data_IF_102407718792
#
_entry.id   IF_102407718792
#
_cell.length_a   1.000
_cell.length_b   1.000
_cell.length_c   1.000
_cell.angle_alpha   90.00
_cell.angle_beta   90.00
_cell.angle_gamma   90.00
#
_symmetry.space_group_name_H-M   'P 1'
#
loop_
_entity.id
_entity.type
_entity.pdbx_description
1 polymer ?
#
# COMPACT_ATOMS: atom_id res chain seq x y z
N UNK A 1 59.90 -34.73 12.51
CA UNK A 1 59.53 -33.59 12.46
C UNK A 1 58.37 -33.49 11.63
N UNK A 2 58.27 -33.91 10.44
CA UNK A 2 57.13 -33.80 9.55
C UNK A 2 55.42 -34.21 10.13
N UNK A 3 55.53 -35.07 10.96
CA UNK A 3 54.31 -35.52 11.33
C UNK A 3 53.48 -34.57 12.58
N UNK A 4 54.77 -33.57 13.15
CA UNK A 4 54.17 -32.80 14.02
C UNK A 4 53.67 -31.79 13.35
N UNK A 5 53.95 -30.81 12.76
CA UNK A 5 53.57 -29.95 11.57
C UNK A 5 52.25 -30.26 11.36
N UNK A 6 52.14 -31.56 10.75
CA UNK A 6 51.06 -31.64 9.95
C UNK A 6 49.88 -31.57 10.70
N UNK A 7 50.25 -32.31 12.34
CA UNK A 7 48.75 -31.99 13.07
C UNK A 7 48.78 -31.12 13.42
N UNK A 8 49.95 -29.66 13.35
CA UNK A 8 49.84 -28.70 13.85
C UNK A 8 48.78 -27.55 13.00
N UNK A 9 49.10 -28.16 11.64
CA UNK A 9 48.78 -27.20 10.11
C UNK A 9 47.04 -27.34 10.20
N UNK A 10 46.88 -28.89 10.37
CA UNK A 10 45.31 -29.55 10.41
C UNK A 10 44.64 -28.96 11.23
N UNK A 11 45.06 -28.66 12.91
CA UNK A 11 44.71 -27.66 13.73
C UNK A 11 44.04 -26.61 13.81
N UNK A 12 45.24 -25.99 13.19
CA UNK A 12 44.93 -24.67 12.23
C UNK A 12 44.13 -24.23 11.70
N UNK A 13 43.74 -25.34 10.72
CA UNK A 13 42.97 -25.19 9.96
C UNK A 13 41.35 -25.36 10.05
N UNK A 14 41.37 -26.34 11.29
CA UNK A 14 39.71 -27.09 11.65
C UNK A 14 39.47 -26.09 12.67
N UNK A 15 40.38 -24.95 13.35
CA UNK A 15 39.95 -23.55 13.82
C UNK A 15 39.55 -22.59 13.29
N UNK A 16 40.46 -22.43 12.09
CA UNK A 16 40.08 -21.53 11.08
C UNK A 16 38.80 -22.18 10.57
N UNK A 17 38.38 -23.07 9.94
CA UNK A 17 36.85 -23.25 9.26
C UNK A 17 35.96 -23.56 10.56
N UNK A 18 35.87 -23.34 11.75
CA UNK A 18 34.68 -23.29 13.09
C UNK A 18 35.25 -21.73 13.05
N UNK A 19 35.74 -21.43 13.15
CA UNK A 19 35.87 -19.46 13.34
C UNK A 19 34.51 -19.14 12.18
N UNK A 20 35.52 -19.24 10.63
CA UNK A 20 34.36 -18.91 9.53
C UNK A 20 33.13 -19.58 9.72
N UNK A 21 32.58 -20.59 10.21
CA UNK A 21 31.40 -21.48 10.31
C UNK A 21 30.41 -20.07 11.27
N UNK A 22 31.26 -19.79 12.41
CA UNK A 22 30.62 -19.39 13.47
C UNK A 22 30.44 -17.89 13.30
N UNK A 23 31.00 -17.55 12.43
CA UNK A 23 31.16 -15.77 12.16
C UNK A 23 30.05 -16.05 10.74
N UNK A 24 30.12 -16.78 10.00
CA UNK A 24 28.83 -17.14 9.19
C UNK A 24 27.16 -17.11 10.29
N UNK A 25 27.64 -17.79 10.89
CA UNK A 25 26.21 -18.04 11.66
C UNK A 25 25.57 -16.49 12.35
N UNK A 26 26.67 -16.30 13.04
CA UNK A 26 25.87 -15.26 13.87
C UNK A 26 25.72 -13.92 12.83
N UNK A 27 26.21 -13.91 11.68
CA UNK A 27 26.15 -12.95 10.41
C UNK A 27 24.72 -13.38 10.16
N UNK A 28 24.11 -14.70 10.03
CA UNK A 28 23.01 -14.85 9.60
C UNK A 28 22.02 -14.71 10.34
N UNK A 29 21.99 -14.78 11.82
CA UNK A 29 21.40 -14.72 12.93
C UNK A 29 21.38 -12.87 12.53
N UNK A 30 22.15 -11.91 12.53
CA UNK A 30 22.23 -10.16 12.40
C UNK A 30 21.19 -10.24 10.88
N UNK A 31 21.44 -10.83 10.08
CA UNK A 31 20.13 -10.83 8.65
C UNK A 31 19.09 -10.86 9.09
N UNK A 32 18.45 -12.25 9.76
CA UNK A 32 17.66 -12.81 9.91
C UNK A 32 16.47 -11.24 11.16
N UNK A 33 17.30 -11.13 11.81
CA UNK A 33 16.98 -9.53 12.93
C UNK A 33 16.81 -8.64 12.42
N UNK A 34 17.56 -8.21 11.50
CA UNK A 34 17.55 -7.07 11.27
C UNK A 34 16.46 -6.91 9.88
N UNK A 35 16.53 -7.88 8.61
CA UNK A 35 15.22 -8.02 8.42
C UNK A 35 13.89 -7.70 9.04
N UNK A 36 13.55 -8.66 9.84
CA UNK A 36 12.77 -8.88 10.88
C UNK A 36 12.32 -7.19 11.44
N UNK A 37 13.40 -6.68 11.94
CA UNK A 37 13.28 -5.41 12.39
C UNK A 37 12.58 -4.06 11.37
N UNK A 38 12.86 -4.26 10.05
CA UNK A 38 12.26 -3.80 9.08
C UNK A 38 11.21 -3.91 9.09
N UNK A 39 10.35 -5.56 8.73
CA UNK A 39 9.37 -5.52 8.80
C UNK A 39 8.35 -5.01 9.85
N UNK A 40 8.73 -4.99 10.75
CA UNK A 40 8.28 -4.84 12.45
C UNK A 40 7.86 -3.21 12.67
N UNK A 41 8.69 -2.66 12.01
CA UNK A 41 8.59 -1.01 12.22
C UNK A 41 7.29 -0.46 11.71
N UNK A 42 7.05 -0.56 10.53
CA UNK A 42 5.77 -0.23 9.96
C UNK A 42 4.10 -1.17 11.16
N UNK A 43 4.35 -1.71 11.89
CA UNK A 43 3.14 -2.81 12.16
C UNK A 43 3.29 -1.87 13.83
N UNK A 44 4.10 -1.46 14.15
CA UNK A 44 4.23 -0.78 15.86
C UNK A 44 3.75 0.71 15.47
N UNK A 45 4.63 1.08 14.25
CA UNK A 45 3.67 2.35 14.04
C UNK A 45 2.22 2.72 13.31
N UNK A 46 1.83 1.46 12.61
CA UNK A 46 0.27 1.58 12.20
C UNK A 46 -0.19 1.23 13.81
N UNK A 47 -0.01 0.31 14.78
CA UNK A 47 -0.65 0.25 15.92
C UNK A 47 -0.70 1.40 16.72
N UNK A 48 -0.14 2.23 16.54
CA UNK A 48 0.25 3.26 17.46
C UNK A 48 -0.76 4.31 16.96
N UNK A 49 -0.48 4.56 15.03
CA UNK A 49 -1.80 5.03 14.39
C UNK A 49 -2.87 4.84 14.57
N UNK A 50 -3.37 3.79 14.71
CA UNK A 50 -4.67 3.28 15.08
C UNK A 50 -5.44 3.85 16.44
N UNK A 51 -4.87 4.34 17.19
CA UNK A 51 -4.95 4.65 18.77
C UNK A 51 -5.76 6.28 18.27
N UNK A 52 -5.52 6.83 17.23
CA UNK A 52 -5.73 7.63 16.90
C UNK A 52 -6.02 8.10 15.61
N UNK A 53 -7.25 6.58 14.91
CA UNK A 53 -8.30 6.72 13.98
C UNK A 53 -9.42 7.35 14.29
N UNK A 54 -10.00 8.44 13.30
CA UNK A 54 -10.77 9.04 13.42
C UNK A 54 -12.03 7.89 13.97
N UNK A 55 -12.83 8.82 14.44
CA UNK A 55 -14.49 8.12 14.83
C UNK A 55 -15.10 8.11 13.41
N UNK A 56 -15.99 7.15 12.96
CA UNK A 56 -16.59 7.49 11.41
C UNK A 56 -18.48 8.06 11.69
N UNK A 57 -18.48 8.32 13.15
CA UNK A 57 -19.59 9.13 13.14
C UNK A 57 -19.49 10.82 13.07
N UNK A 58 -18.27 11.08 13.42
CA UNK A 58 -17.91 12.24 13.35
C UNK A 58 -16.17 12.53 13.03
N UNK A 59 -15.86 12.16 12.17
CA UNK A 59 -13.93 12.28 11.59
C UNK A 59 -13.47 13.28 12.28
N UNK A 60 -12.73 13.67 13.82
CA UNK A 60 -11.82 14.35 13.03
C UNK A 60 -10.20 14.43 13.05
N UNK A 61 -9.75 15.40 12.47
CA UNK A 61 -8.38 14.71 11.87
C UNK A 61 -6.97 16.17 13.08
N UNK A 62 -7.80 16.70 13.93
CA UNK A 62 -6.94 17.53 14.35
C UNK A 62 -5.25 16.98 14.83
N UNK A 63 -5.73 15.64 15.73
CA UNK A 63 -4.73 14.48 16.38
C UNK A 63 -3.47 14.11 15.88
N UNK A 64 -4.31 13.63 14.41
CA UNK A 64 -3.49 13.35 13.62
C UNK A 64 -2.32 14.25 12.41
N UNK A 65 -3.29 15.32 12.01
CA UNK A 65 -2.77 16.60 11.80
C UNK A 65 -1.67 17.35 12.12
N UNK A 66 -1.88 17.42 13.75
CA UNK A 66 -0.98 17.76 15.17
C UNK A 66 0.15 17.18 15.10
N UNK A 67 0.50 16.13 14.32
CA UNK A 67 1.44 15.03 14.49
C UNK A 67 2.09 15.44 13.08
N UNK A 68 1.45 15.39 12.05
CA UNK A 68 1.97 15.20 10.48
C UNK A 68 0.35 16.09 9.83
N UNK A 69 0.90 17.21 9.29
CA UNK A 69 0.12 17.90 8.74
C UNK A 69 -0.52 17.54 7.50
N UNK A 70 0.29 16.91 6.78
CA UNK A 70 0.09 16.16 5.76
C UNK A 70 -1.05 14.91 5.27
N UNK A 71 -1.26 14.34 6.81
CA UNK A 71 -2.59 13.59 6.81
C UNK A 71 -3.82 13.72 6.01
N UNK A 72 -4.38 13.44 5.48
CA UNK A 72 -5.30 14.15 4.69
C UNK A 72 -6.49 13.01 4.48
N UNK A 73 -6.59 11.93 5.11
CA UNK A 73 -7.84 10.99 5.29
C UNK A 73 -6.77 9.64 6.13
N UNK A 74 -7.83 8.62 6.13
CA UNK A 74 -7.76 7.56 6.69
C UNK A 74 -8.12 6.63 6.43
N UNK A 75 -7.87 5.52 5.68
CA UNK A 75 -8.42 4.03 4.62
C UNK A 75 -8.48 2.77 5.77
N UNK A 76 -9.90 2.37 5.42
CA UNK A 76 -9.77 0.54 6.07
C UNK A 76 -10.42 0.00 4.99
N UNK A 77 -9.88 -1.02 4.89
CA UNK A 77 -10.44 -2.06 3.74
C UNK A 77 -10.60 -3.35 4.77
N UNK A 78 -11.99 -4.05 4.52
CA UNK A 78 -12.86 -5.36 5.53
C UNK A 78 -12.05 -6.06 5.07
N UNK A 79 -11.66 -7.35 6.06
CA UNK A 79 -10.79 -8.43 5.44
C UNK A 79 -9.27 -8.10 5.45
N UNK A 80 -8.59 -7.06 5.11
CA UNK A 80 -7.25 -7.38 5.21
C UNK A 80 -6.68 -6.27 6.16
N UNK A 81 -5.29 -6.38 6.55
CA UNK A 81 -4.58 -5.53 7.44
C UNK A 81 -4.49 -4.31 7.01
N UNK A 82 -5.08 -3.38 5.98
CA UNK A 82 -5.24 -2.07 5.86
C UNK A 82 -6.44 -1.36 6.41
N UNK A 83 -5.75 -0.14 7.34
CA UNK A 83 -5.94 0.57 8.36
C UNK A 83 -5.20 1.24 8.60
N UNK A 84 -5.05 2.46 7.72
CA UNK A 84 -3.91 3.23 8.24
C UNK A 84 -4.10 5.09 7.30
N UNK A 85 -3.51 5.90 7.98
CA UNK A 85 -3.91 7.15 7.59
C UNK A 85 -3.70 7.28 5.88
N UNK A 86 -3.75 8.16 5.13
CA UNK A 86 -3.11 8.84 3.52
C UNK A 86 -2.70 9.72 4.22
N UNK A 87 -1.75 10.17 3.65
CA UNK A 87 -0.52 11.54 3.76
C UNK A 87 -0.82 11.61 2.39
N UNK A 88 -0.38 13.44 1.92
CA UNK A 88 -0.25 13.49 0.71
C UNK A 88 1.12 14.97 0.73
N UNK A 89 2.29 14.49 0.16
CA UNK A 89 3.49 14.86 -0.09
C UNK A 89 2.97 16.10 -1.09
N UNK A 90 4.24 16.92 -1.24
CA UNK A 90 4.78 17.91 -2.27
C UNK A 90 4.46 17.54 -3.36
N UNK A 91 5.41 16.12 -3.66
CA UNK A 91 5.22 15.26 -4.85
C UNK A 91 5.10 13.84 -4.40
N UNK A 92 4.94 12.94 -5.58
CA UNK A 92 5.06 11.34 -5.72
C UNK A 92 5.99 10.87 -4.67
N UNK A 93 7.70 11.06 -4.70
CA UNK A 93 8.71 10.98 -3.61
C UNK A 93 8.43 11.00 -2.35
N UNK A 94 8.19 11.73 -1.68
CA UNK A 94 7.89 12.46 -0.56
C UNK A 94 8.12 11.46 0.57
N UNK A 95 7.06 10.42 0.25
CA UNK A 95 6.27 9.87 1.23
C UNK A 95 6.68 8.30 0.90
N UNK A 96 7.92 7.89 -0.17
CA UNK A 96 7.97 6.76 -0.64
C UNK A 96 8.67 6.13 0.10
N UNK A 97 9.91 6.73 1.26
CA UNK A 97 10.58 6.59 2.69
C UNK A 97 10.00 7.32 3.60
N UNK A 98 8.98 7.95 3.51
CA UNK A 98 8.83 8.75 4.86
C UNK A 98 7.85 8.01 5.51
N UNK A 99 7.51 7.87 7.26
CA UNK A 99 6.41 7.52 7.31
C UNK A 99 4.92 8.31 8.09
N UNK A 100 4.02 7.81 8.25
CA UNK A 100 2.76 8.42 8.32
C UNK A 100 3.07 9.58 9.91
N UNK A 101 3.83 9.99 10.41
CA UNK A 101 4.32 10.83 11.20
C UNK A 101 5.77 12.07 10.39
N UNK A 102 6.00 11.50 8.89
CA UNK A 102 6.71 12.50 8.04
C UNK A 102 8.24 12.08 8.58
N UNK A 103 8.67 11.03 9.70
CA UNK A 103 10.01 10.80 9.56
C UNK A 103 10.39 9.88 8.88
N UNK A 104 11.91 9.37 8.36
CA UNK A 104 12.64 8.46 7.49
C UNK A 104 11.66 7.00 7.74
N UNK A 105 11.51 6.55 6.95
CA UNK A 105 11.06 4.63 6.98
C UNK A 105 11.23 4.38 5.75
N UNK A 106 11.85 3.21 5.61
CA UNK A 106 12.12 2.39 4.27
C UNK A 106 10.66 2.08 3.41
N UNK A 107 9.86 1.57 4.87
CA UNK A 107 8.89 1.49 4.24
C UNK A 107 7.45 2.61 3.74
N UNK A 108 7.87 3.73 3.97
CA UNK A 108 7.33 4.90 3.14
C UNK A 108 5.63 4.73 3.82
N UNK A 109 4.83 5.13 3.46
CA UNK A 109 3.34 5.53 3.45
C UNK A 109 2.57 5.01 2.78
N UNK A 110 1.00 4.79 3.03
CA UNK A 110 0.14 4.78 2.05
C UNK A 110 -0.22 6.06 2.00
N UNK A 111 -0.26 6.75 0.39
CA UNK A 111 -0.01 8.03 0.24
C UNK A 111 -1.17 8.88 -1.03
N UNK A 112 -1.23 9.86 -1.00
CA UNK A 112 -2.30 9.87 -2.49
C UNK A 112 -1.38 10.97 -3.57
N UNK A 113 -1.62 10.95 -4.51
CA UNK A 113 -1.18 11.26 -5.53
C UNK A 113 -0.97 12.53 -5.90
N UNK A 114 0.00 13.45 -5.59
CA UNK A 114 -0.12 14.92 -5.13
C UNK A 114 -0.57 15.39 -6.31
N UNK A 115 -1.17 15.20 -7.30
CA UNK A 115 -1.97 15.98 -8.42
C UNK A 115 -3.16 15.50 -8.13
N UNK A 116 -4.01 14.92 -6.87
CA UNK A 116 -5.02 14.44 -6.61
C UNK A 116 -5.40 15.67 -5.56
N UNK A 117 -7.34 16.03 -6.01
CA UNK A 117 -8.13 16.55 -4.57
C UNK A 117 -7.63 15.76 -3.30
N UNK A 118 -6.41 16.76 -2.52
CA UNK A 118 -6.63 16.46 -1.00
C UNK A 118 -7.88 16.13 -0.03
N UNK A 119 -8.97 17.02 -0.51
CA UNK A 119 -10.36 17.10 -0.07
C UNK A 119 -11.33 15.76 -0.67
N UNK A 120 -10.33 15.22 -1.18
CA UNK A 120 -11.12 13.63 -1.88
C UNK A 120 -12.77 13.46 -2.69
N UNK A 121 -12.76 15.34 -3.17
CA UNK A 121 -13.97 15.69 -4.42
C UNK A 121 -13.95 15.62 -5.38
N UNK A 122 -12.48 14.98 -5.61
CA UNK A 122 -12.39 14.91 -7.11
C UNK A 122 -12.56 13.78 -7.99
N UNK A 123 -12.89 13.29 -9.01
CA UNK A 123 -13.87 12.33 -9.57
C UNK A 123 -13.06 10.79 -9.46
N UNK A 124 -11.47 11.36 -9.82
CA UNK A 124 -10.54 9.80 -9.47
C UNK A 124 -9.48 10.56 -8.35
N UNK A 125 -9.25 8.95 -7.51
CA UNK A 125 -7.97 9.54 -6.62
C UNK A 125 -7.37 8.19 -7.09
N UNK A 126 -6.08 8.74 -6.72
CA UNK A 126 -5.23 7.35 -6.88
C UNK A 126 -4.31 7.72 -5.60
N UNK A 127 -4.11 6.28 -5.14
CA UNK A 127 -3.52 6.43 -4.15
C UNK A 127 -1.99 5.00 -3.86
N UNK A 128 -1.19 5.72 -3.56
CA UNK A 128 -0.01 4.30 -3.48
C UNK A 128 0.21 3.72 -2.26
N UNK A 129 1.19 2.71 -2.47
CA UNK A 129 1.66 2.12 -1.16
C UNK A 129 2.43 1.13 -1.42
N UNK A 130 3.51 1.00 -0.40
CA UNK A 130 4.22 -0.59 -0.90
C UNK A 130 3.74 -1.61 -0.85
N UNK A 131 4.51 -2.89 -1.87
CA UNK A 131 3.81 -3.99 -1.57
C UNK A 131 4.61 -5.18 -0.65
N UNK A 132 4.08 -5.18 0.68
CA UNK A 132 4.54 -5.91 1.56
C UNK A 132 4.34 -6.93 2.34
N UNK A 133 5.18 -7.83 2.35
CA UNK A 133 4.64 -9.46 3.18
C UNK A 133 3.87 -9.10 4.44
N UNK A 134 3.39 -10.38 4.74
CA UNK A 134 2.91 -10.72 5.95
C UNK A 134 1.31 -9.64 6.25
N UNK A 135 0.66 -8.98 5.08
CA UNK A 135 -0.16 -8.39 5.39
C UNK A 135 0.07 -6.74 6.21
N UNK A 136 0.68 -6.10 5.06
CA UNK A 136 1.23 -5.06 5.80
C UNK A 136 1.20 -3.77 4.27
N UNK A 137 1.23 -2.62 5.04
CA UNK A 137 0.81 -1.61 4.00
C UNK A 137 -0.01 -1.99 2.91
N UNK A 138 0.23 -1.68 1.61
CA UNK A 138 -0.81 -2.42 0.04
C UNK A 138 -0.40 -4.19 -0.26
N UNK A 139 0.67 -4.75 0.65
CA UNK A 139 0.29 -6.52 0.62
C UNK A 139 -0.47 -6.96 0.46
N UNK A 140 -1.62 -6.71 0.96
CA UNK A 140 -3.04 -7.38 0.73
C UNK A 140 -3.75 -6.84 -0.32
N UNK A 141 -3.55 -6.51 -1.02
CA UNK A 141 -4.29 -5.68 -2.56
C UNK A 141 -3.81 -6.83 -3.51
N UNK A 142 -3.01 -7.63 -3.31
CA UNK A 142 -2.71 -9.27 -3.76
C UNK A 142 -4.13 -10.42 -4.07
N UNK A 143 -4.39 -9.98 -2.59
CA UNK A 143 -5.71 -10.95 -2.14
C UNK A 143 -7.27 -10.77 -2.93
N UNK A 144 -7.12 -9.10 -3.23
CA UNK A 144 -8.42 -8.98 -4.63
C UNK A 144 -8.25 -9.96 -5.66
N UNK A 145 -7.34 -10.38 -6.34
CA UNK A 145 -7.25 -11.31 -7.39
C UNK A 145 -7.60 -12.98 -6.92
N UNK A 146 -8.29 -13.21 -6.03
CA UNK A 146 -9.04 -14.65 -5.70
C UNK A 146 -10.13 -14.41 -5.71
N UNK A 147 -10.93 -14.81 -6.10
CA UNK A 147 -12.46 -14.58 -6.66
C UNK A 147 -13.38 -15.01 -5.13
N UNK A 148 -12.62 -15.94 -3.92
CA UNK A 148 -13.18 -16.19 -3.12
C UNK A 148 -13.06 -14.96 -2.18
N UNK A 149 -12.47 -14.69 -2.10
CA UNK A 149 -11.80 -13.24 -1.57
C UNK A 149 -12.60 -12.11 -1.67
N UNK A 150 -13.10 -11.42 -2.95
CA UNK A 150 -13.20 -10.91 -3.32
C UNK A 150 -15.03 -10.42 -2.87
N UNK A 151 -15.47 -12.18 -3.28
CA UNK A 151 -16.71 -12.17 -2.65
C UNK A 151 -17.17 -11.70 -1.53
N UNK A 152 -15.80 -12.00 -0.29
CA UNK A 152 -16.46 -11.83 0.66
C UNK A 152 -16.13 -10.33 1.54
N UNK A 153 -15.34 -9.81 0.69
CA UNK A 153 -14.28 -8.23 1.19
C UNK A 153 -14.87 -7.31 -0.05
N UNK A 154 -15.91 -6.91 -0.43
CA UNK A 154 -16.54 -5.88 -1.24
C UNK A 154 -16.41 -4.57 -0.68
N UNK A 155 -15.96 -3.99 0.80
CA UNK A 155 -16.41 -3.14 1.11
C UNK A 155 -15.11 -2.36 1.96
N UNK A 156 -15.61 -1.16 2.36
CA UNK A 156 -14.31 -0.63 3.10
C UNK A 156 -14.66 0.76 3.42
N UNK A 157 -13.37 1.83 4.34
CA UNK A 157 -14.18 2.58 4.53
C UNK A 157 -13.05 3.86 4.26
N UNK A 158 -13.40 5.26 3.98
CA UNK A 158 -12.67 6.24 3.34
C UNK A 158 -13.18 7.65 4.44
N UNK A 159 -12.18 8.19 5.95
CA UNK A 159 -12.93 8.62 6.06
C UNK A 159 -11.73 10.25 6.35
N UNK A 160 -12.03 11.53 5.40
CA UNK A 160 -11.75 12.62 5.70
C UNK A 160 -12.09 13.94 6.71
N UNK A 161 -11.24 14.91 6.85
CA UNK A 161 -11.78 15.74 8.34
C UNK A 161 -13.68 16.19 7.69
N UNK A 162 -14.27 15.83 9.02
CA UNK A 162 -16.12 15.84 8.66
C UNK A 162 -16.50 15.02 7.84
N UNK A 163 -16.05 14.03 7.10
CA UNK A 163 -17.09 12.97 6.67
C UNK A 163 -16.45 11.86 6.36
N UNK A 164 -17.45 10.82 6.25
CA UNK A 164 -16.93 9.42 6.40
C UNK A 164 -17.98 8.73 4.61
N UNK A 165 -16.65 8.28 4.13
CA UNK A 165 -17.15 7.87 2.47
C UNK A 165 -17.36 6.31 2.95
N UNK A 166 -18.50 5.23 2.44
CA UNK A 166 -18.04 3.74 2.91
C UNK A 166 -17.71 3.69 1.40
N UNK A 167 -16.77 3.16 0.96
CA UNK A 167 -16.35 2.36 -0.27
C UNK A 167 -16.92 0.81 -1.14
N UNK A 168 -16.75 0.58 -2.03
CA UNK A 168 -17.68 -0.24 -2.54
C UNK A 168 -16.60 -0.97 -3.67
N UNK A 169 -16.07 -2.50 -3.68
CA UNK A 169 -15.29 -2.79 -4.57
C UNK A 169 -15.49 -2.79 -6.30
N UNK A 170 -15.10 -2.19 -7.55
CA UNK A 170 -15.46 -2.26 -8.42
C UNK A 170 -14.67 -3.00 -9.29
N UNK A 171 -13.67 -3.08 -9.51
CA UNK A 171 -12.65 -4.07 -10.19
C UNK A 171 -11.33 -4.00 -9.44
N UNK A 172 -10.05 -5.54 -9.64
CA UNK A 172 -8.94 -5.10 -9.42
C UNK A 172 -8.29 -5.46 -10.89
N UNK A 173 -7.66 -4.88 -11.11
CA UNK A 173 -6.35 -5.09 -12.08
C UNK A 173 -4.98 -4.93 -12.32
N UNK A 174 -4.05 -5.58 -13.27
CA UNK A 174 -2.93 -5.91 -13.00
C UNK A 174 -2.41 -5.15 -14.59
N UNK A 175 -1.94 -4.15 -14.40
CA UNK A 175 -1.55 -2.95 -15.58
C UNK A 175 -0.13 -2.69 -15.06
N UNK A 176 0.75 -2.31 -16.45
CA UNK A 176 2.11 -1.40 -16.40
C UNK A 176 1.81 -0.38 -15.87
N UNK A 177 3.41 -0.03 -15.06
CA UNK A 177 3.70 1.10 -14.60
C UNK A 177 3.48 2.10 -15.33
N UNK A 178 3.31 2.25 -16.35
CA UNK A 178 3.34 3.12 -17.38
C UNK A 178 2.30 3.59 -18.21
N UNK A 179 1.15 3.05 -17.38
CA UNK A 179 -0.35 2.84 -17.87
C UNK A 179 -1.21 4.34 -17.99
N UNK A 180 -1.08 4.87 -18.71
CA UNK A 180 -1.73 6.21 -18.34
C UNK A 180 -2.88 6.39 -18.06
N UNK A 181 -3.97 5.82 -18.51
CA UNK A 181 -5.32 5.26 -18.33
C UNK A 181 -5.28 5.79 -16.10
N UNK A 182 -4.55 4.97 -15.92
CA UNK A 182 -5.14 4.16 -14.41
C UNK A 182 -3.66 5.77 -13.67
N UNK A 183 -2.59 6.18 -14.28
CA UNK A 183 -1.25 6.90 -13.21
C UNK A 183 -1.71 8.22 -13.94
N UNK A 184 -2.20 8.66 -14.48
CA UNK A 184 -2.32 10.33 -14.97
C UNK A 184 -3.69 10.57 -14.52
N UNK A 185 -3.85 10.85 -13.48
CA UNK A 185 -5.26 10.76 -12.44
C UNK A 185 -6.02 12.03 -13.30
N UNK A 186 -5.25 13.32 -14.28
CA UNK A 186 -6.03 14.46 -14.49
C UNK A 186 -6.65 14.02 -15.87
N UNK A 187 -5.64 13.08 -16.69
CA UNK A 187 -5.92 12.80 -18.18
C UNK A 187 -7.30 11.57 -18.42
N UNK A 188 -7.22 11.23 -17.61
CA UNK A 188 -8.67 9.85 -17.58
C UNK A 188 -9.31 9.93 -16.21
N UNK A 189 -10.72 10.66 -16.85
CA UNK A 189 -11.70 10.82 -15.67
C UNK A 189 -12.60 9.74 -16.16
N UNK A 190 -13.08 9.23 -14.57
CA UNK A 190 -14.04 7.41 -14.32
C UNK A 190 -14.83 7.23 -15.69
N UNK A 191 -15.81 8.77 -15.91
CA UNK A 191 -17.29 8.76 -16.73
C UNK A 191 -16.45 8.71 -18.07
N UNK A 192 -14.42 9.24 -18.57
CA UNK A 192 -14.48 8.54 -19.89
C UNK A 192 -14.74 7.24 -20.39
N UNK A 193 -14.74 6.99 -21.87
CA UNK A 193 -14.80 5.50 -22.42
C UNK A 193 -13.55 5.16 -22.42
N UNK A 194 -12.63 5.73 -22.50
CA UNK A 194 -11.29 5.06 -22.51
C UNK A 194 -11.55 4.61 -20.83
N UNK A 195 -11.52 5.11 -19.92
CA UNK A 195 -11.48 4.35 -18.60
C UNK A 195 -12.49 3.47 -18.58
N UNK A 196 -13.44 3.29 -18.85
CA UNK A 196 -14.65 2.66 -18.57
C UNK A 196 -14.07 1.53 -19.90
N UNK A 197 -13.69 1.35 -21.21
CA UNK A 197 -13.00 0.33 -22.26
C UNK A 197 -11.52 -0.30 -21.16
N UNK A 198 -10.50 0.80 -20.34
CA UNK A 198 -9.53 0.12 -19.55
C UNK A 198 -10.28 -0.95 -18.76
N UNK A 199 -11.17 -0.50 -17.83
CA UNK A 199 -11.67 -1.26 -16.70
C UNK A 199 -12.37 -2.40 -17.31
N UNK A 200 -13.26 -2.90 -17.98
CA UNK A 200 -14.15 -3.70 -18.82
C UNK A 200 -12.91 -4.66 -19.45
N UNK A 201 -11.87 -4.32 -20.01
CA UNK A 201 -11.01 -5.10 -20.67
C UNK A 201 -9.71 -5.76 -19.61
N UNK A 202 -9.16 -4.93 -18.89
CA UNK A 202 -7.96 -5.13 -17.28
C UNK A 202 -8.53 -5.65 -16.97
N UNK A 203 -9.62 -6.03 -16.21
CA UNK A 203 -10.37 -6.08 -14.86
C UNK A 203 -10.68 -7.01 -14.26
N UNK A 204 -10.05 -7.75 -13.81
CA UNK A 204 -11.16 -9.15 -13.10
C UNK A 204 -12.53 -8.53 -12.31
N UNK A 205 -13.16 -9.71 -12.00
CA UNK A 205 -14.30 -9.32 -11.31
C UNK A 205 -14.88 -7.64 -11.04
N UNK A 206 -15.21 -7.27 -12.06
CA UNK A 206 -16.00 -6.13 -12.76
C UNK A 206 -17.25 -6.25 -12.24
N UNK A 207 -17.76 -4.82 -11.41
CA UNK A 207 -19.07 -4.84 -11.24
C UNK A 207 -19.65 -3.80 -11.98
N UNK A 208 -20.32 -4.11 -13.31
CA UNK A 208 -20.36 -3.44 -14.00
C UNK A 208 -21.62 -2.23 -13.84
N UNK A 209 -22.68 -2.65 -13.00
CA UNK A 209 -23.65 -2.09 -12.48
C UNK A 209 -22.82 -0.52 -11.57
N UNK A 210 -21.49 -0.43 -10.83
CA UNK A 210 -21.18 0.49 -10.41
C UNK A 210 -20.09 1.12 -11.41
N UNK A 211 -19.98 0.72 -12.86
CA UNK A 211 -18.94 1.12 -13.67
C UNK A 211 -20.04 1.95 -14.70
N UNK A 212 -20.94 1.62 -14.66
CA UNK A 212 -22.47 2.24 -15.34
C UNK A 212 -22.64 3.85 -14.72
N UNK A 213 -22.93 3.56 -13.33
CA UNK A 213 -22.92 4.73 -12.53
C UNK A 213 -22.39 5.69 -12.83
N UNK A 214 -20.58 5.28 -12.93
CA UNK A 214 -19.79 6.13 -12.91
C UNK A 214 -19.88 7.06 -14.17
N UNK A 215 -20.79 6.70 -15.35
CA UNK A 215 -21.00 7.12 -16.64
C UNK A 215 -22.27 7.77 -16.28
N UNK A 216 -23.02 7.42 -15.72
CA UNK A 216 -24.24 8.06 -15.76
C UNK A 216 -24.22 9.33 -14.69
N UNK A 217 -23.72 8.70 -13.52
CA UNK A 217 -23.65 10.16 -12.40
C UNK A 217 -22.24 10.81 -11.98
N UNK A 218 -21.20 11.23 -13.36
CA UNK A 218 -20.23 11.33 -12.97
C UNK A 218 -19.79 12.58 -11.92
N UNK A 219 -20.50 13.34 -11.88
CA UNK A 219 -20.42 14.36 -10.31
C UNK A 219 -21.06 14.12 -9.18
N UNK A 220 -21.99 12.46 -9.11
CA UNK A 220 -21.91 11.88 -7.94
C UNK A 220 -21.04 10.98 -7.62
N UNK A 221 -20.38 10.55 -8.05
CA UNK A 221 -19.59 9.62 -7.85
C UNK A 221 -17.91 9.61 -8.32
N UNK A 222 -17.19 8.91 -7.14
CA UNK A 222 -15.91 8.73 -7.58
C UNK A 222 -15.14 7.85 -7.54
N UNK A 223 -13.83 7.61 -7.92
CA UNK A 223 -13.20 6.35 -8.14
C UNK A 223 -11.76 6.55 -7.09
N UNK A 224 -11.48 5.75 -6.09
CA UNK A 224 -10.35 5.73 -5.45
C UNK A 224 -9.61 4.33 -6.28
N UNK A 225 -8.39 5.00 -6.30
CA UNK A 225 -7.95 3.65 -7.41
C UNK A 225 -6.30 3.31 -6.40
N UNK A 226 -6.45 2.34 -5.94
CA UNK A 226 -4.99 1.87 -4.91
C UNK A 226 -4.41 1.22 -5.57
N UNK A 227 -2.88 1.73 -5.32
CA UNK A 227 -1.96 0.75 -6.05
C UNK A 227 -0.73 0.59 -5.63
N UNK A 228 -0.30 -0.63 -6.03
CA UNK A 228 0.55 -1.04 -5.37
C UNK A 228 2.05 -1.67 -6.37
N UNK A 229 3.12 -1.93 -6.02
CA UNK A 229 3.60 -2.93 -7.05
C UNK A 229 3.44 -4.09 -7.02
N UNK A 230 3.31 -5.13 -7.81
CA UNK A 230 3.22 -6.62 -8.00
C UNK A 230 4.39 -7.10 -7.26
N UNK A 231 4.01 -8.35 -6.89
CA UNK A 231 5.08 -9.08 -5.97
C UNK A 231 6.22 -9.97 -7.41
N UNK A 232 5.26 -9.95 -8.85
CA UNK A 232 5.92 -11.07 -9.80
C UNK A 232 6.81 -10.51 -10.54
N UNK A 233 6.88 -8.82 -11.25
CA UNK A 233 7.20 -8.11 -11.84
C UNK A 233 7.16 -6.97 -11.44
N UNK A 234 8.84 -6.24 -11.53
CA UNK A 234 9.07 -4.96 -11.04
C UNK A 234 8.04 -3.63 -11.68
N UNK A 235 7.96 -3.80 -13.32
CA UNK A 235 6.94 -2.90 -13.70
C UNK A 235 5.11 -2.95 -13.78
N UNK A 236 5.28 -4.36 -13.25
CA UNK A 236 3.78 -4.41 -12.87
C UNK A 236 3.53 -3.76 -11.65
N UNK A 237 1.74 -2.95 -11.82
CA UNK A 237 1.12 -3.23 -10.75
C UNK A 237 0.14 -3.71 -10.67
N UNK A 238 -0.58 -4.11 -8.95
CA UNK A 238 -1.58 -4.63 -8.87
C UNK A 238 -2.66 -3.08 -8.54
N UNK A 239 -3.61 -2.81 -8.69
CA UNK A 239 -4.53 -1.99 -8.43
C UNK A 239 -6.12 -2.14 -8.45
N UNK A 240 -6.50 -1.71 -7.34
CA UNK A 240 -7.88 -2.12 -6.77
C UNK A 240 -8.89 -0.72 -6.81
N UNK A 241 -9.49 -0.58 -7.59
CA UNK A 241 -10.85 0.23 -7.79
C UNK A 241 -11.62 0.20 -6.74
N UNK A 242 -11.96 1.12 -5.97
CA UNK A 242 -13.16 0.75 -5.30
C UNK A 242 -14.00 2.64 -5.43
N UNK A 243 -15.25 2.31 -5.47
CA UNK A 243 -16.37 3.43 -5.54
C UNK A 243 -16.65 3.85 -4.54
N UNK A 244 -16.54 5.08 -4.46
CA UNK A 244 -17.81 6.53 -2.79
C UNK A 244 -18.64 7.34 -3.87
N UNK A 245 -19.46 7.57 -3.12
CA UNK A 245 -20.66 8.42 -3.29
C UNK A 245 -20.31 10.42 -2.77
N UNK A 246 -19.98 11.10 -3.52
CA UNK A 246 -19.57 12.22 -3.18
C UNK A 246 -20.27 13.10 -2.71
N UNK A 247 -21.46 13.08 -2.92
CA UNK A 247 -22.75 13.89 -2.21
C UNK A 247 -22.74 13.20 -0.71
#
# INVERSE_FOLDING_TARGET
MGSILLKLLNRLLDVAVLLTLLVTALYCVYCIWDNNTIYDAPLKLQQELRKQRPKEESPSFEELQGLNPDVAAWLTLEGTGIDDPIVQGEDNLEYLNKNGYGEYALAGSIFLDSRCDRTFQGAYQLVYGHHMEKHRMFGDLDRYLEEDFVEEHTTGTLMVPGKTYPLTFLAVMKVDAADSCIFEPQDCGPDSDVFQQAVLTKGQYVRKELLEKLSEEPDSWAVLALSTCSSEKEEERIVVLMVYERK
#
